data_IF_043357102066
#
_entry.id   IF_043357102066
#
_cell.length_a   1.000
_cell.length_b   1.000
_cell.length_c   1.000
_cell.angle_alpha   90.00
_cell.angle_beta   90.00
_cell.angle_gamma   90.00
#
_symmetry.space_group_name_H-M   'P 1'
#
loop_
_entity.id
_entity.type
_entity.pdbx_description
1 polymer ?
#
# COMPACT_ATOMS: atom_id res chain seq x y z
N UNK A 1 32.89 13.90 32.86
CA UNK A 1 31.67 14.66 32.31
C UNK A 1 30.99 13.57 31.40
N UNK A 2 29.55 13.86 31.73
CA UNK A 2 28.54 12.86 31.20
C UNK A 2 28.05 13.65 29.76
N UNK A 3 28.62 13.97 28.69
CA UNK A 3 27.89 14.68 27.76
C UNK A 3 26.71 14.52 27.48
N UNK A 4 25.41 15.66 27.98
CA UNK A 4 24.11 15.79 27.94
C UNK A 4 23.85 16.22 26.35
N UNK A 5 23.79 14.90 25.22
CA UNK A 5 22.98 15.01 23.94
C UNK A 5 21.89 16.22 23.84
N UNK A 6 22.74 17.38 22.96
CA UNK A 6 21.93 18.39 22.94
C UNK A 6 20.69 17.86 22.79
N UNK A 7 19.65 18.76 22.82
CA UNK A 7 18.17 18.14 22.08
C UNK A 7 18.77 18.79 20.57
N UNK A 8 17.04 17.45 20.17
CA UNK A 8 17.28 17.93 18.33
C UNK A 8 16.64 19.14 18.30
N UNK A 9 16.39 20.01 17.23
CA UNK A 9 15.94 21.06 16.49
C UNK A 9 14.53 20.04 16.14
N UNK A 10 13.47 20.94 16.10
CA UNK A 10 12.19 20.41 15.70
C UNK A 10 12.33 19.66 14.37
N UNK A 11 13.40 20.47 13.22
CA UNK A 11 13.42 19.56 11.95
C UNK A 11 14.15 18.66 11.96
N UNK A 12 15.34 18.31 12.86
CA UNK A 12 16.08 17.27 12.91
C UNK A 12 15.02 16.28 13.80
N UNK A 13 14.78 16.42 14.16
CA UNK A 13 13.34 15.44 15.20
C UNK A 13 12.44 15.29 13.98
N UNK A 14 11.74 16.04 13.23
CA UNK A 14 11.15 15.38 11.98
C UNK A 14 11.20 14.21 11.40
N UNK A 15 13.02 14.99 10.48
CA UNK A 15 13.94 14.44 9.84
C UNK A 15 14.12 12.52 10.31
N UNK A 16 14.36 12.79 11.49
CA UNK A 16 14.49 11.80 12.27
C UNK A 16 13.34 10.95 12.60
N UNK A 17 12.33 11.01 12.73
CA UNK A 17 10.83 10.30 12.59
C UNK A 17 10.41 9.54 11.20
N UNK A 18 10.40 11.00 10.68
CA UNK A 18 10.22 10.36 8.53
C UNK A 18 11.09 9.29 8.24
N UNK A 19 12.32 9.78 8.21
CA UNK A 19 13.45 8.87 7.92
C UNK A 19 13.50 7.77 8.80
N UNK A 20 13.11 7.05 10.25
CA UNK A 20 13.07 6.00 10.67
C UNK A 20 11.66 5.19 10.66
N UNK A 21 10.44 5.94 10.32
CA UNK A 21 9.24 5.51 9.37
C UNK A 21 9.44 5.21 8.81
N UNK A 22 9.83 5.66 7.01
CA UNK A 22 10.16 5.38 6.04
C UNK A 22 10.67 3.92 5.83
N UNK A 23 11.54 3.57 6.54
CA UNK A 23 12.25 2.10 6.56
C UNK A 23 11.21 0.96 6.96
N UNK A 24 10.30 1.07 7.73
CA UNK A 24 8.79 0.49 7.60
C UNK A 24 8.59 0.10 6.29
N UNK A 25 8.34 1.08 5.30
CA UNK A 25 7.95 0.67 4.31
C UNK A 25 9.06 0.75 2.98
N UNK A 26 10.27 0.70 3.29
CA UNK A 26 11.23 0.49 2.20
C UNK A 26 12.50 0.04 3.09
N UNK A 27 12.49 -1.00 3.79
CA UNK A 27 14.14 -1.78 4.67
C UNK A 27 12.90 -3.14 4.59
N UNK A 28 11.80 -2.84 5.25
CA UNK A 28 11.04 -4.05 6.08
C UNK A 28 9.84 -4.50 5.28
N UNK A 29 9.48 -3.89 3.73
CA UNK A 29 8.46 -4.31 3.41
C UNK A 29 8.78 -6.05 2.74
N UNK A 30 7.78 -6.50 2.19
CA UNK A 30 7.80 -7.80 1.89
C UNK A 30 8.56 -8.43 0.81
N UNK A 31 9.62 -8.81 0.87
CA UNK A 31 10.38 -9.28 0.20
C UNK A 31 9.96 -9.53 -1.55
N UNK A 32 8.90 -10.06 -1.67
CA UNK A 32 8.86 -10.61 -2.60
C UNK A 32 7.60 -9.62 -3.33
N UNK A 33 6.60 -9.83 -2.87
CA UNK A 33 5.44 -8.68 -3.26
C UNK A 33 6.30 -7.03 -3.16
N UNK A 34 6.81 -6.13 -2.11
CA UNK A 34 7.48 -5.30 -1.87
C UNK A 34 6.27 -3.98 -1.49
N UNK A 35 5.32 -5.24 -0.80
CA UNK A 35 4.30 -4.70 -0.46
C UNK A 35 4.13 -4.40 1.34
N UNK A 36 3.15 -3.46 1.99
CA UNK A 36 3.78 -3.16 3.41
C UNK A 36 2.95 -4.00 4.29
N UNK A 37 3.89 -5.06 5.30
CA UNK A 37 3.71 -5.61 6.19
C UNK A 37 2.70 -5.21 7.30
N UNK A 38 2.05 -6.02 7.60
CA UNK A 38 0.66 -5.67 8.63
C UNK A 38 1.01 -5.13 9.99
N UNK A 39 2.55 -5.63 9.90
CA UNK A 39 3.15 -5.62 11.66
C UNK A 39 4.31 -6.12 11.48
N UNK A 40 5.38 -5.85 12.71
CA UNK A 40 6.62 -6.39 13.23
C UNK A 40 6.82 -6.93 13.86
N UNK A 41 5.80 -7.93 13.88
CA UNK A 41 5.42 -9.03 14.84
C UNK A 41 4.80 -10.19 14.82
N UNK A 42 4.97 -11.41 15.35
CA UNK A 42 4.14 -12.16 15.24
C UNK A 42 2.71 -12.43 16.68
N UNK A 43 1.55 -11.56 16.08
CA UNK A 43 0.82 -11.72 17.32
C UNK A 43 -0.73 -12.16 16.48
N UNK A 44 -1.84 -12.84 17.17
CA UNK A 44 -3.37 -12.64 16.36
C UNK A 44 -3.32 -13.71 15.24
N UNK A 45 -2.05 -14.93 15.04
CA UNK A 45 -2.19 -16.14 14.34
C UNK A 45 -1.88 -16.06 12.99
N UNK A 46 -1.77 -14.27 12.82
CA UNK A 46 -0.62 -14.29 11.81
C UNK A 46 0.83 -13.36 11.69
N UNK A 47 1.49 -13.39 11.08
CA UNK A 47 2.89 -13.07 10.56
C UNK A 47 3.56 -12.13 10.12
N UNK A 48 4.98 -12.14 9.50
CA UNK A 48 5.73 -11.20 8.77
C UNK A 48 5.50 -11.55 6.82
N UNK A 49 4.98 -13.05 7.01
CA UNK A 49 4.12 -12.88 5.74
C UNK A 49 2.51 -12.09 5.33
N UNK A 50 1.88 -11.47 6.51
CA UNK A 50 0.86 -10.90 5.81
C UNK A 50 1.20 -9.36 5.66
N UNK A 51 0.89 -9.07 4.48
CA UNK A 51 0.81 -7.70 3.99
C UNK A 51 -0.58 -7.21 3.52
N UNK A 52 -0.83 -5.67 4.14
CA UNK A 52 -2.29 -5.45 3.86
C UNK A 52 -2.58 -4.11 3.17
N UNK A 53 -3.53 -3.67 2.29
CA UNK A 53 -3.94 -3.47 1.10
C UNK A 53 -3.58 -1.65 1.32
N UNK A 54 -4.54 -1.64 2.27
CA UNK A 54 -4.53 -0.01 2.58
C UNK A 54 -3.17 0.54 3.15
N UNK A 55 -2.60 -0.25 4.08
CA UNK A 55 -0.93 0.00 4.71
C UNK A 55 0.01 0.57 3.37
N UNK A 56 -0.42 -0.53 2.55
CA UNK A 56 1.04 -0.58 1.34
C UNK A 56 0.34 0.62 0.76
N UNK A 57 -0.92 1.17 0.43
CA UNK A 57 -1.67 2.58 -0.10
C UNK A 57 -0.64 3.85 0.46
N UNK A 58 -0.85 3.72 1.72
CA UNK A 58 0.40 4.74 2.24
C UNK A 58 1.78 4.40 2.48
N UNK A 59 2.32 3.16 2.09
CA UNK A 59 3.48 2.95 1.93
C UNK A 59 3.81 3.25 0.50
N UNK A 60 2.92 3.48 -0.48
CA UNK A 60 3.44 4.20 -1.33
C UNK A 60 3.66 5.62 -1.41
N UNK A 61 2.77 6.57 -0.37
CA UNK A 61 3.24 7.50 -0.40
C UNK A 61 4.39 8.42 0.06
N UNK A 62 4.47 7.41 1.52
CA UNK A 62 5.91 7.59 2.32
C UNK A 62 6.99 7.42 0.96
N UNK A 63 6.74 6.81 0.22
CA UNK A 63 7.97 6.01 -0.61
C UNK A 63 8.12 7.28 -1.27
N UNK A 64 7.21 7.99 -1.75
CA UNK A 64 7.51 9.22 -2.92
C UNK A 64 7.96 10.46 -1.94
N UNK A 65 7.36 10.55 -0.95
CA UNK A 65 8.11 11.79 0.33
C UNK A 65 9.94 11.58 0.28
N UNK A 66 9.96 9.81 0.37
CA UNK A 66 11.23 9.45 0.64
C UNK A 66 12.59 10.06 -0.79
N UNK A 67 11.75 9.72 -1.48
CA UNK A 67 12.60 10.24 -2.78
C UNK A 67 12.22 11.66 -3.33
N UNK A 68 11.76 12.84 -2.72
CA UNK A 68 11.40 14.04 -2.54
C UNK A 68 12.53 14.79 -1.33
N UNK A 69 12.84 13.51 -0.17
CA UNK A 69 13.90 14.11 0.43
C UNK A 69 15.15 13.45 0.67
N UNK A 70 15.55 12.95 -1.04
CA UNK A 70 16.49 12.53 -1.50
C UNK A 70 17.07 11.41 -0.87
N UNK A 71 16.25 10.67 0.30
CA UNK A 71 16.44 9.50 0.97
C UNK A 71 16.73 8.51 0.21
N UNK A 72 15.90 8.07 -0.91
CA UNK A 72 15.68 7.19 -1.64
C UNK A 72 15.95 7.98 -2.91
N UNK A 73 16.95 6.88 -4.24
CA UNK A 73 17.16 7.49 -6.00
C UNK A 73 15.29 7.39 -6.30
N UNK A 74 14.83 8.08 -7.00
CA UNK A 74 13.89 8.03 -7.66
C UNK A 74 13.35 6.60 -8.39
N UNK A 75 14.63 6.04 -9.31
CA UNK A 75 14.97 5.18 -10.24
C UNK A 75 14.21 3.84 -9.53
N UNK A 76 15.30 3.66 -8.05
CA UNK A 76 15.12 2.84 -7.31
C UNK A 76 13.25 2.58 -6.76
N UNK A 77 13.19 3.94 -6.23
CA UNK A 77 11.79 3.48 -6.05
C UNK A 77 10.78 3.26 -6.27
N UNK A 78 10.60 3.97 -8.32
CA UNK A 78 10.12 3.51 -9.38
C UNK A 78 10.20 2.11 -9.38
N UNK A 79 11.26 1.25 -9.77
CA UNK A 79 11.29 -0.05 -9.82
C UNK A 79 10.50 -1.23 -8.47
N UNK A 80 10.97 -0.41 -6.86
CA UNK A 80 10.08 -1.19 -6.10
C UNK A 80 8.40 -0.81 -6.04
N UNK A 81 7.97 -0.08 -6.90
CA UNK A 81 6.21 0.48 -6.69
C UNK A 81 6.02 -0.59 -8.11
N UNK A 82 6.93 -0.67 -8.99
CA UNK A 82 6.74 -1.37 -10.52
C UNK A 82 6.47 -2.81 -9.79
N UNK A 83 7.25 -3.40 -8.88
CA UNK A 83 6.97 -4.84 -8.46
C UNK A 83 5.82 -4.56 -7.38
N UNK A 84 5.63 -3.84 -6.96
CA UNK A 84 4.36 -3.90 -5.92
C UNK A 84 2.62 -4.15 -7.42
N UNK A 85 3.24 -3.39 -7.88
CA UNK A 85 1.56 -3.11 -8.72
C UNK A 85 1.59 -4.45 -9.94
N UNK A 86 3.05 -5.05 -10.08
CA UNK A 86 3.28 -6.25 -10.74
C UNK A 86 2.69 -7.42 -10.02
N UNK A 87 3.03 -7.27 -8.66
CA UNK A 87 2.37 -8.76 -7.76
C UNK A 87 0.78 -7.93 -7.60
N UNK A 88 0.25 -6.84 -7.47
CA UNK A 88 -1.30 -6.67 -7.25
C UNK A 88 -2.51 -7.45 -8.45
N UNK A 89 -1.51 -6.85 -9.20
CA UNK A 89 -2.02 -7.33 -10.69
C UNK A 89 -2.63 -8.97 -10.76
N UNK A 90 -1.86 -10.13 -10.20
CA UNK A 90 -1.73 -11.27 -10.10
C UNK A 90 -2.79 -11.59 -8.33
N UNK A 91 -2.83 -11.19 -7.84
CA UNK A 91 -3.09 -10.75 -6.72
C UNK A 91 -4.69 -11.34 -6.54
N UNK A 92 -5.05 -12.15 -5.75
CA UNK A 92 -6.88 -12.19 -5.51
C UNK A 92 -7.25 -10.52 -5.24
N UNK A 93 -8.38 -10.80 -6.36
CA UNK A 93 -9.28 -9.48 -6.15
C UNK A 93 -10.93 -9.70 -6.39
N UNK A 94 -11.71 -9.51 -6.30
CA UNK A 94 -12.66 -9.45 -5.98
C UNK A 94 -13.90 -8.26 -6.58
N UNK A 95 -14.13 -8.58 -7.93
CA UNK A 95 -14.37 -6.81 -9.08
C UNK A 95 -13.86 -6.18 -9.22
N UNK A 96 -12.37 -6.28 -8.72
CA UNK A 96 -10.97 -5.95 -8.82
C UNK A 96 -10.94 -5.01 -7.36
N UNK A 97 -12.00 -5.38 -6.42
CA UNK A 97 -11.35 -4.61 -5.41
C UNK A 97 -10.48 -6.11 -4.57
N UNK A 98 -9.67 -5.29 -3.86
CA UNK A 98 -8.88 -6.26 -2.97
C UNK A 98 -8.93 -6.42 -1.46
N UNK A 99 -8.85 -7.48 -0.91
CA UNK A 99 -8.74 -7.59 0.39
C UNK A 99 -8.12 -6.79 1.04
N UNK A 100 -8.51 -6.89 2.41
CA UNK A 100 -7.90 -6.33 3.76
C UNK A 100 -6.36 -6.45 3.56
N UNK A 101 -6.52 -8.16 3.72
CA UNK A 101 -5.38 -8.70 3.92
C UNK A 101 -4.46 -9.78 2.52
N UNK A 102 -3.49 -9.95 2.14
CA UNK A 102 -3.20 -10.39 1.32
C UNK A 102 -1.47 -11.20 1.86
N UNK A 103 -1.47 -12.42 1.39
CA UNK A 103 0.17 -13.39 1.24
C UNK A 103 0.95 -12.55 0.76
N UNK A 104 2.16 -12.03 0.87
CA UNK A 104 2.67 -11.18 0.31
C UNK A 104 4.01 -11.80 -0.14
N UNK A 105 4.16 -13.44 -0.24
CA UNK A 105 4.56 -14.28 -1.17
C UNK A 105 3.45 -14.66 -2.72
N UNK A 106 2.50 -15.09 -2.34
CA UNK A 106 1.43 -15.71 -2.55
C UNK A 106 0.29 -14.80 -3.60
N UNK A 107 -0.06 -13.57 -3.14
CA UNK A 107 -1.29 -12.70 -3.26
C UNK A 107 -2.23 -13.12 -3.10
N UNK A 108 -2.97 -14.27 -2.46
CA UNK A 108 -3.87 -15.37 -2.05
C UNK A 108 -4.65 -14.15 -0.70
N UNK A 109 -5.99 -14.09 -0.75
CA UNK A 109 -6.59 -13.70 0.59
C UNK A 109 -6.16 -14.63 1.89
N UNK A 110 -6.09 -13.50 2.70
CA UNK A 110 -6.06 -13.92 4.27
C UNK A 110 -8.00 -13.33 4.72
N UNK A 111 -8.29 -14.27 5.20
CA UNK A 111 -9.49 -13.63 5.69
C UNK A 111 -9.07 -12.70 7.11
N UNK A 112 -9.89 -11.70 6.95
CA UNK A 112 -9.46 -10.73 8.21
C UNK A 112 -10.64 -11.10 9.25
N UNK A 113 -11.49 -11.77 9.22
CA UNK A 113 -12.50 -12.68 9.95
C UNK A 113 -13.00 -13.56 9.05
N UNK A 114 -13.72 -14.76 9.94
CA UNK A 114 -14.80 -15.62 9.00
C UNK A 114 -15.75 -15.26 8.18
N UNK A 115 -15.93 -13.69 7.58
CA UNK A 115 -16.86 -13.24 6.66
C UNK A 115 -16.78 -12.36 5.47
N UNK A 116 -15.20 -11.95 6.27
CA UNK A 116 -14.45 -11.00 5.34
C UNK A 116 -13.19 -11.92 5.15
N UNK A 117 -13.68 -12.31 4.03
CA UNK A 117 -12.63 -13.25 3.26
C UNK A 117 -12.79 -12.85 1.79
N UNK A 118 -13.83 -11.61 1.14
CA UNK A 118 -13.72 -11.02 -0.11
C UNK A 118 -12.96 -9.96 -0.05
N UNK A 119 -13.40 -9.44 -1.25
CA UNK A 119 -13.24 -7.48 -1.05
C UNK A 119 -13.15 -6.90 -0.09
N UNK A 120 -12.57 -5.47 0.15
CA UNK A 120 -12.41 -4.45 1.58
C UNK A 120 -12.51 -3.41 0.20
N UNK A 121 -13.58 -2.82 0.02
CA UNK A 121 -13.88 -1.32 -0.40
C UNK A 121 -12.99 -0.16 0.43
N UNK A 122 -12.73 -0.15 1.24
CA UNK A 122 -12.09 1.16 2.34
C UNK A 122 -10.74 1.18 2.19
N UNK A 123 -10.09 -0.29 2.40
CA UNK A 123 -8.41 -0.44 2.16
C UNK A 123 -8.46 -0.49 0.54
N UNK A 124 -8.87 -0.99 -0.79
CA UNK A 124 -8.73 -0.70 -1.68
C UNK A 124 -8.89 0.52 -2.19
N UNK A 125 -9.76 1.61 -1.38
CA UNK A 125 -9.50 3.28 -1.64
C UNK A 125 -8.58 3.88 -1.27
N UNK A 126 -7.92 3.44 0.01
CA UNK A 126 -6.47 3.98 0.45
C UNK A 126 -5.52 3.15 -0.55
N UNK A 127 -5.38 2.11 -1.00
CA UNK A 127 -4.22 1.61 -1.70
C UNK A 127 -4.19 2.32 -2.91
N UNK A 128 -5.64 2.61 -3.57
CA UNK A 128 -5.68 3.60 -4.66
C UNK A 128 -5.19 4.98 -4.68
N UNK A 129 -5.45 5.64 -3.59
CA UNK A 129 -5.31 6.72 -3.22
C UNK A 129 -3.49 6.82 -3.46
N UNK A 130 -2.60 6.17 -2.71
CA UNK A 130 -1.53 5.88 -2.72
C UNK A 130 -0.72 5.72 -4.15
N UNK A 131 -1.30 4.49 -4.83
CA UNK A 131 -1.27 4.05 -6.14
C UNK A 131 -0.94 5.52 -6.94
N UNK A 132 -2.46 6.63 -7.28
CA UNK A 132 -2.81 7.75 -8.40
C UNK A 132 -1.44 8.32 -7.41
N UNK A 133 -1.59 8.51 -6.48
CA UNK A 133 -0.34 9.86 -5.84
C UNK A 133 1.21 9.70 -6.35
N UNK A 134 1.40 8.33 -6.53
CA UNK A 134 2.74 8.04 -7.44
C UNK A 134 2.59 7.80 -8.53
N UNK A 135 1.38 7.49 -9.63
CA UNK A 135 0.82 7.62 -10.10
C UNK A 135 1.31 9.30 -11.21
N UNK A 136 1.22 9.97 -10.06
CA UNK A 136 1.20 11.51 -10.92
C UNK A 136 2.76 12.10 -10.75
N UNK A 137 3.15 11.46 -9.29
CA UNK A 137 4.63 11.47 -9.51
C UNK A 137 5.83 11.32 -9.93
N UNK A 138 5.64 9.96 -10.09
CA UNK A 138 6.37 9.17 -11.42
C UNK A 138 6.04 9.53 -12.99
N UNK A 139 6.92 10.40 -13.22
CA UNK A 139 6.48 11.34 -14.72
C UNK A 139 7.12 11.07 -16.01
N UNK A 140 8.76 10.67 -15.39
CA UNK A 140 9.62 10.17 -16.49
C UNK A 140 9.29 9.10 -18.03
N UNK A 141 9.46 9.05 -18.17
CA UNK A 141 9.71 8.67 -19.61
C UNK A 141 9.96 7.02 -19.38
N UNK A 142 10.62 6.44 -18.48
CA UNK A 142 11.43 5.14 -18.05
C UNK A 142 10.08 4.99 -16.67
N UNK A 143 9.83 5.40 -16.76
CA UNK A 143 8.37 5.46 -15.72
C UNK A 143 7.05 4.98 -15.88
N UNK A 144 6.66 5.29 -17.39
CA UNK A 144 6.05 4.71 -17.83
C UNK A 144 4.86 3.78 -17.96
N UNK A 145 6.00 2.11 -17.81
CA UNK A 145 5.19 1.18 -17.06
C UNK A 145 4.73 0.85 -15.72
N UNK A 146 5.46 1.91 -14.87
CA UNK A 146 4.37 2.09 -13.72
C UNK A 146 3.29 2.58 -13.80
N UNK A 147 2.95 3.64 -14.88
CA UNK A 147 1.89 4.45 -14.64
C UNK A 147 0.46 3.82 -15.24
N UNK A 148 0.99 2.88 -16.40
CA UNK A 148 0.12 2.31 -17.49
C UNK A 148 0.01 0.94 -16.54
N UNK A 149 0.66 0.64 -15.49
CA UNK A 149 -0.31 -0.36 -14.75
C UNK A 149 -0.59 0.22 -13.56
N UNK A 150 -0.79 1.35 -12.90
CA UNK A 150 -1.70 1.87 -12.05
C UNK A 150 -2.97 1.99 -12.40
N UNK A 151 -3.13 2.86 -13.51
CA UNK A 151 -4.13 3.02 -14.46
C UNK A 151 -5.09 1.97 -14.56
N UNK A 152 -3.96 0.42 -15.17
CA UNK A 152 -4.57 -0.70 -15.05
C UNK A 152 -5.48 -0.95 -14.10
N UNK A 153 -5.43 -1.31 -12.64
CA UNK A 153 -5.39 -1.89 -11.27
C UNK A 153 -6.85 -0.98 -10.67
N UNK A 154 -6.51 0.84 -11.36
CA UNK A 154 -7.73 1.60 -10.94
C UNK A 154 -8.85 1.31 -11.85
N UNK A 155 -8.59 1.29 -13.35
CA UNK A 155 -9.69 1.23 -13.99
C UNK A 155 -10.00 -0.10 -13.99
N UNK A 156 -9.41 -1.54 -13.59
CA UNK A 156 -10.24 -2.40 -12.80
C UNK A 156 -11.55 -2.67 -12.01
N UNK A 157 -11.04 -1.70 -10.57
CA UNK A 157 -11.89 -1.43 -9.35
C UNK A 157 -13.47 -0.87 -10.13
N UNK A 158 -14.10 -2.14 -9.36
CA UNK A 158 -15.53 -1.86 -10.34
C UNK A 158 -16.09 -1.48 -8.45
N UNK A 159 -16.32 0.27 -8.19
CA UNK A 159 -16.59 0.70 -7.27
C UNK A 159 -17.93 0.73 -7.08
N UNK A 160 -18.61 0.81 -8.50
CA UNK A 160 -20.57 0.54 -8.03
C UNK A 160 -20.96 -0.76 -8.05
N UNK A 161 -20.23 -1.95 -8.06
CA UNK A 161 -20.36 -3.10 -8.00
C UNK A 161 -21.14 -3.10 -6.21
N UNK A 162 -20.05 -2.42 -5.42
CA UNK A 162 -20.24 -2.30 -4.00
C UNK A 162 -21.45 -1.36 -3.55
N UNK A 163 -22.38 -0.97 -4.41
CA UNK A 163 -24.07 0.01 -4.22
C UNK A 163 -24.73 -1.18 -4.36
N UNK A 164 -24.16 -2.44 -4.82
CA UNK A 164 -24.91 -3.68 -4.44
C UNK A 164 -26.76 -3.32 -4.89
N UNK A 165 -26.73 -3.17 -6.08
CA UNK A 165 -28.21 -2.60 -6.42
C UNK A 165 -28.83 -4.00 -6.38
N UNK A 166 -30.45 -3.64 -6.19
CA UNK A 166 -31.20 -4.36 -5.96
C UNK A 166 -31.29 -5.19 -4.43
N UNK A 167 -29.68 -4.86 -3.64
CA UNK A 167 -30.09 -4.99 -1.64
C UNK A 167 -30.87 -4.17 -1.17
N UNK A 168 -31.60 -4.59 0.01
CA UNK A 168 -32.71 -3.66 1.12
C UNK A 168 -32.10 -2.33 1.06
N UNK A 169 -30.76 -2.11 1.24
CA UNK A 169 -30.41 -0.75 1.17
C UNK A 169 -29.28 -0.37 0.04
N UNK A 170 -29.39 -1.05 -1.58
CA UNK A 170 -28.70 -0.79 -2.60
C UNK A 170 -28.89 0.47 -3.34
N UNK A 171 -27.89 0.52 -3.53
CA UNK A 171 -28.30 2.10 -4.94
C UNK A 171 -27.13 3.21 -4.13
N UNK A 172 -27.83 3.50 -3.70
CA UNK A 172 -27.24 4.82 -3.10
C UNK A 172 -26.50 5.37 -1.55
N UNK A 173 -26.04 3.82 -1.89
CA UNK A 173 -24.69 3.25 -0.68
C UNK A 173 -23.88 2.63 -1.31
N UNK A 174 -22.43 2.96 0.14
CA UNK A 174 -21.69 1.56 -0.67
C UNK A 174 -21.31 0.67 0.57
N UNK A 175 -21.38 -0.47 0.47
CA UNK A 175 -21.19 -1.75 1.39
C UNK A 175 -19.52 -1.95 1.04
N UNK A 176 -18.96 -1.68 2.52
CA UNK A 176 -17.92 -2.12 3.08
C UNK A 176 -17.04 -3.50 1.80
N UNK A 177 -18.14 -4.56 2.00
CA UNK A 177 -17.74 -5.68 1.92
C UNK A 177 -18.70 -6.36 1.19
#
# INVERSE_FOLDING_TARGET
MIDRLRAPTDDQLLDAVQRQTLRYFWDFAHPVSGLARERSNVAFDYGLETVTSGGSGFGAMAIVAGVERGWIKRAEAAERLLRAVRFLAKAGAYHGVFPHFLDGETGRTIPFSRKDDGGDIVETSFLMMGLLAARQYFDAPAERELRDRIDGLWSEVEWDWHTREGAPKGGDVLYWH
#
